data_IF_352113017857
#
_entry.id   IF_352113017857
#
_cell.length_a   1.000
_cell.length_b   1.000
_cell.length_c   1.000
_cell.angle_alpha   90.00
_cell.angle_beta   90.00
_cell.angle_gamma   90.00
#
_symmetry.space_group_name_H-M   'P 1'
#
loop_
_entity.id
_entity.type
_entity.pdbx_description
1 polymer ?
#
# COMPACT_ATOMS: atom_id res chain seq x y z
N UNK A 1 9.52 6.72 -6.97
CA UNK A 1 8.95 7.69 -5.76
C UNK A 1 7.44 6.96 -5.65
N UNK A 2 7.20 7.05 -3.98
CA UNK A 2 6.37 6.50 -3.09
C UNK A 2 5.57 7.83 -2.35
N UNK A 3 4.19 7.87 -2.05
CA UNK A 3 3.83 8.66 -1.21
C UNK A 3 2.89 7.20 -0.58
N UNK A 4 2.99 7.19 0.97
CA UNK A 4 2.54 6.29 2.09
C UNK A 4 0.97 6.97 2.32
N UNK A 5 -0.04 6.27 2.94
CA UNK A 5 -1.83 6.56 2.86
C UNK A 5 -1.33 8.13 3.98
N UNK A 6 -0.56 7.73 4.90
CA UNK A 6 -0.13 9.28 5.84
C UNK A 6 0.47 10.00 5.06
N UNK A 7 0.61 10.44 4.07
CA UNK A 7 1.47 11.16 3.07
C UNK A 7 3.07 11.62 3.56
N UNK A 8 3.57 10.80 3.81
CA UNK A 8 5.10 10.14 4.10
C UNK A 8 5.34 9.84 2.85
N UNK A 9 6.30 10.86 1.99
CA UNK A 9 7.03 10.87 0.63
C UNK A 9 8.55 9.59 0.98
N UNK A 10 8.39 9.12 -0.04
CA UNK A 10 9.71 8.22 0.10
C UNK A 10 10.17 8.07 -1.50
N UNK A 11 11.54 8.09 -2.02
CA UNK A 11 11.76 8.27 -3.37
C UNK A 11 13.48 7.66 -3.33
N UNK A 12 13.78 6.57 -4.30
CA UNK A 12 14.77 6.10 -4.23
C UNK A 12 14.86 5.72 -5.97
N UNK A 13 16.57 5.73 -5.85
CA UNK A 13 16.84 5.65 -7.30
C UNK A 13 18.12 4.69 -7.75
N UNK A 14 17.49 3.90 -8.84
CA UNK A 14 18.47 2.83 -8.73
C UNK A 14 20.38 3.37 -9.57
N UNK A 15 20.46 4.24 -9.36
CA UNK A 15 21.62 5.26 -9.81
C UNK A 15 22.70 4.81 -8.76
N UNK A 16 24.20 4.89 -8.76
CA UNK A 16 24.74 5.05 -7.60
C UNK A 16 25.06 5.70 -6.66
N UNK A 17 24.72 7.43 -7.12
CA UNK A 17 24.66 8.48 -6.49
C UNK A 17 23.25 9.04 -5.92
N UNK A 18 23.14 9.73 -4.83
CA UNK A 18 21.68 10.31 -4.88
C UNK A 18 21.35 11.62 -5.40
N UNK A 19 20.18 12.05 -5.98
CA UNK A 19 19.73 12.68 -7.14
C UNK A 19 18.60 13.02 -6.55
N UNK A 20 18.44 14.92 -6.99
CA UNK A 20 17.47 15.52 -6.81
C UNK A 20 16.43 15.97 -7.84
N UNK A 21 15.29 15.63 -7.66
CA UNK A 21 14.49 16.10 -8.86
C UNK A 21 13.36 16.90 -8.37
N UNK A 22 13.21 17.99 -8.98
CA UNK A 22 11.45 18.84 -8.84
C UNK A 22 12.00 18.76 -6.76
N UNK A 23 13.04 19.09 -6.28
CA UNK A 23 12.88 19.10 -4.76
C UNK A 23 13.02 18.21 -4.59
N UNK A 24 12.68 17.26 -4.35
CA UNK A 24 12.81 15.70 -3.94
C UNK A 24 14.30 15.58 -4.21
N UNK A 25 14.50 14.72 -2.77
CA UNK A 25 15.89 13.41 -3.27
C UNK A 25 15.58 12.40 -3.26
N UNK A 26 16.26 11.46 -3.67
CA UNK A 26 16.28 9.92 -4.34
C UNK A 26 17.14 9.48 -4.14
N UNK A 27 17.20 8.88 -3.23
CA UNK A 27 18.20 7.74 -2.60
C UNK A 27 18.89 6.59 -3.06
N UNK A 28 20.22 6.52 -3.52
CA UNK A 28 20.67 5.68 -4.20
C UNK A 28 21.22 4.42 -3.28
N UNK A 29 20.92 4.59 -2.02
CA UNK A 29 21.12 3.48 -0.93
C UNK A 29 20.06 1.67 -1.01
N UNK A 30 19.08 2.18 -1.64
CA UNK A 30 17.67 1.12 -1.23
C UNK A 30 18.07 0.19 -2.23
N UNK A 31 19.19 -0.40 -2.81
CA UNK A 31 19.31 -1.52 -3.76
C UNK A 31 17.85 -1.62 -4.73
N UNK A 32 17.47 -0.43 -5.27
CA UNK A 32 16.11 -0.44 -5.94
C UNK A 32 16.76 -1.35 -6.82
N UNK A 33 16.59 -2.71 -7.68
CA UNK A 33 16.54 -2.80 -8.59
C UNK A 33 15.00 -3.35 -9.11
N UNK A 34 14.32 -2.45 -10.66
CA UNK A 34 13.41 -3.06 -11.22
C UNK A 34 13.36 -4.50 -11.72
N UNK A 35 13.11 -5.60 -10.83
CA UNK A 35 13.67 -6.69 -10.92
C UNK A 35 12.76 -7.64 -12.44
N UNK A 36 11.88 -6.60 -12.92
CA UNK A 36 11.31 -7.49 -14.06
C UNK A 36 11.36 -6.31 -15.55
N UNK A 37 11.47 -6.86 -16.79
CA UNK A 37 11.34 -6.11 -17.52
C UNK A 37 9.50 -5.44 -17.59
N UNK A 38 9.15 -3.95 -17.63
CA UNK A 38 8.02 -4.11 -17.93
C UNK A 38 7.85 -4.50 -19.59
N UNK A 39 6.85 -5.61 -19.21
CA UNK A 39 5.78 -6.39 -20.08
C UNK A 39 4.67 -5.84 -20.48
N UNK A 40 4.79 -5.05 -21.49
CA UNK A 40 3.31 -4.07 -21.52
C UNK A 40 2.38 -5.06 -22.69
N UNK A 41 1.62 -5.60 -22.07
CA UNK A 41 0.54 -6.56 -22.78
C UNK A 41 -0.57 -6.16 -22.98
N UNK A 42 -0.48 -6.17 -24.62
CA UNK A 42 -1.72 -5.30 -25.11
C UNK A 42 -3.19 -5.25 -24.91
N UNK A 43 -3.09 -6.30 -23.95
CA UNK A 43 -4.71 -6.67 -23.51
C UNK A 43 -4.89 -5.81 -22.33
N UNK A 44 -5.95 -5.91 -21.54
CA UNK A 44 -6.67 -5.51 -20.55
C UNK A 44 -6.38 -6.70 -19.38
N UNK A 45 -5.11 -7.26 -19.20
CA UNK A 45 -4.67 -8.13 -18.43
C UNK A 45 -4.49 -6.91 -17.63
N UNK A 46 -4.32 -7.61 -16.13
CA UNK A 46 -3.65 -7.16 -14.97
C UNK A 46 -2.43 -6.86 -14.99
N UNK A 47 -1.82 -5.81 -15.83
CA UNK A 47 -0.37 -5.05 -15.85
C UNK A 47 0.15 -5.33 -14.25
N UNK A 48 1.18 -6.37 -13.83
CA UNK A 48 1.56 -5.60 -12.48
C UNK A 48 3.15 -5.58 -12.73
N UNK A 49 3.83 -4.95 -12.15
CA UNK A 49 5.23 -4.93 -11.74
C UNK A 49 5.67 -4.80 -10.50
N UNK A 50 6.53 -6.06 -10.75
CA UNK A 50 7.24 -6.64 -9.41
C UNK A 50 8.86 -5.91 -8.97
N UNK A 51 8.67 -5.08 -8.24
CA UNK A 51 9.80 -4.46 -7.58
C UNK A 51 10.33 -5.00 -6.35
N UNK A 52 11.73 -5.60 -6.18
CA UNK A 52 12.64 -5.73 -5.03
C UNK A 52 13.67 -4.58 -5.07
N UNK A 53 13.61 -4.43 -3.52
CA UNK A 53 14.32 -3.58 -2.63
C UNK A 53 14.89 -4.51 -1.65
N UNK A 54 16.05 -3.65 -1.02
CA UNK A 54 16.73 -3.55 -0.32
C UNK A 54 15.79 -3.49 1.03
N UNK A 55 15.91 -4.05 2.39
CA UNK A 55 15.70 -3.33 3.68
C UNK A 55 16.26 -2.30 4.01
N UNK A 56 16.21 -0.83 4.28
CA UNK A 56 17.12 0.15 4.70
C UNK A 56 16.32 1.06 6.08
N UNK A 57 17.38 0.94 7.17
CA UNK A 57 16.74 1.43 8.35
C UNK A 57 16.44 2.91 8.59
N UNK A 58 17.36 3.32 7.10
CA UNK A 58 16.83 4.88 6.93
C UNK A 58 15.42 5.20 6.09
N UNK A 59 15.05 4.26 5.38
CA UNK A 59 14.20 4.69 4.49
C UNK A 59 12.56 3.77 4.42
N UNK A 60 13.03 2.32 4.29
CA UNK A 60 11.73 1.13 4.47
C UNK A 60 12.17 0.21 5.28
N UNK A 61 11.90 0.22 6.67
CA UNK A 61 12.51 -0.43 7.76
C UNK A 61 11.15 -1.88 7.68
N UNK A 62 11.62 -2.76 8.18
CA UNK A 62 10.45 -4.30 8.43
C UNK A 62 9.53 -4.18 9.37
N UNK A 63 9.86 -3.18 9.84
CA UNK A 63 8.52 -3.12 11.29
C UNK A 63 7.63 -1.78 10.77
N UNK A 64 8.09 -1.23 9.32
CA UNK A 64 6.80 -0.58 8.87
C UNK A 64 6.20 -1.31 7.88
N UNK A 65 6.86 -2.02 7.51
CA UNK A 65 6.39 -3.08 6.25
C UNK A 65 5.20 -4.28 6.87
N UNK A 66 5.91 -4.97 8.14
CA UNK A 66 4.73 -5.59 8.54
C UNK A 66 3.51 -4.24 9.74
N UNK A 67 3.71 -3.35 9.77
CA UNK A 67 3.08 -2.72 10.23
C UNK A 67 1.43 -2.57 9.13
N UNK A 68 1.76 -2.68 8.05
CA UNK A 68 1.35 -2.18 6.45
C UNK A 68 1.18 -0.52 6.19
N UNK A 69 2.15 -0.27 7.16
CA UNK A 69 2.45 1.25 6.44
C UNK A 69 2.57 2.04 5.05
N UNK A 70 2.66 0.80 4.19
CA UNK A 70 3.21 1.19 2.86
C UNK A 70 1.91 0.44 1.90
N UNK A 71 1.06 -0.31 2.67
CA UNK A 71 -0.62 -1.04 2.17
C UNK A 71 -1.10 0.18 1.20
N UNK A 72 -0.92 0.31 -0.07
CA UNK A 72 -1.58 0.86 -0.85
C UNK A 72 -1.03 2.37 -1.17
N UNK A 73 0.13 2.19 -1.01
CA UNK A 73 0.90 3.40 -1.58
C UNK A 73 0.68 3.65 -3.00
N UNK A 74 0.87 5.10 -3.16
CA UNK A 74 0.46 5.40 -4.42
C UNK A 74 2.20 5.96 -5.34
N UNK A 75 2.48 4.58 -5.97
CA UNK A 75 4.06 4.58 -6.69
C UNK A 75 4.23 5.31 -8.34
N UNK A 76 5.02 5.47 -8.78
CA UNK A 76 5.41 6.44 -9.84
C UNK A 76 6.60 6.13 -9.71
N UNK A 77 6.78 5.51 -10.99
CA UNK A 77 8.00 4.86 -11.57
C UNK A 77 8.27 5.63 -12.96
N UNK A 78 9.78 6.10 -13.04
CA UNK A 78 9.74 6.82 -14.06
C UNK A 78 11.30 7.09 -14.79
N UNK A 79 11.91 6.88 -15.46
CA UNK A 79 13.33 7.69 -16.13
C UNK A 79 13.81 8.96 -16.26
N UNK A 80 14.78 9.20 -16.00
CA UNK A 80 15.21 10.48 -16.14
C UNK A 80 16.79 10.40 -16.67
N UNK A 81 17.61 11.27 -17.30
CA UNK A 81 18.67 11.83 -17.95
C UNK A 81 19.46 12.07 -16.71
N UNK A 82 19.96 11.28 -15.97
CA UNK A 82 20.79 11.94 -14.41
C UNK A 82 21.72 12.35 -14.59
N UNK A 83 22.62 13.20 -15.70
CA UNK A 83 23.39 14.08 -15.86
C UNK A 83 22.61 15.10 -16.28
N UNK A 84 21.62 15.24 -16.91
CA UNK A 84 20.83 16.47 -16.64
C UNK A 84 19.03 16.24 -16.44
N UNK A 85 18.73 16.61 -15.44
CA UNK A 85 17.61 16.51 -14.70
C UNK A 85 16.61 17.61 -15.36
N UNK A 86 17.18 18.63 -15.91
CA UNK A 86 16.44 19.53 -16.47
C UNK A 86 15.70 19.51 -17.43
N UNK A 87 16.00 17.89 -18.30
CA UNK A 87 15.41 17.69 -19.42
C UNK A 87 13.78 16.76 -19.26
N UNK A 88 13.44 16.65 -18.05
CA UNK A 88 11.93 15.95 -17.14
C UNK A 88 12.63 14.63 -17.30
N UNK A 89 11.27 14.00 -17.11
CA UNK A 89 11.17 12.55 -16.39
C UNK A 89 10.43 11.90 -17.51
N UNK A 90 10.21 11.08 -18.28
CA UNK A 90 9.47 9.97 -18.78
C UNK A 90 8.43 9.05 -17.82
N UNK A 91 7.43 8.81 -17.86
CA UNK A 91 6.55 7.86 -16.70
C UNK A 91 6.88 7.05 -17.63
N UNK A 92 7.30 5.55 -16.70
CA UNK A 92 7.22 4.51 -16.72
C UNK A 92 5.46 3.58 -16.42
N UNK A 93 5.49 3.95 -15.15
CA UNK A 93 4.46 3.83 -14.81
C UNK A 93 3.73 4.16 -13.86
N UNK A 94 2.66 4.50 -13.19
CA UNK A 94 1.88 5.25 -12.33
C UNK A 94 1.35 3.83 -11.37
N UNK A 95 1.08 3.66 -9.92
CA UNK A 95 0.22 2.49 -9.69
C UNK A 95 0.47 2.52 -8.52
N UNK A 96 -0.27 1.62 -7.87
CA UNK A 96 -0.61 1.21 -6.29
C UNK A 96 0.52 0.31 -5.74
N UNK A 97 1.14 0.26 -4.60
CA UNK A 97 1.94 -0.68 -3.71
C UNK A 97 0.54 -1.56 -3.63
N UNK A 98 0.35 -3.17 -4.03
CA UNK A 98 0.00 -4.05 -3.88
C UNK A 98 0.74 -5.31 -2.78
N UNK A 99 1.17 -6.31 -3.06
CA UNK A 99 1.18 -7.74 -1.91
C UNK A 99 2.90 -7.09 -1.72
N UNK A 100 3.41 -7.45 0.20
CA UNK A 100 4.69 -7.33 -0.26
C UNK A 100 5.14 -8.31 0.42
N UNK A 101 6.27 -9.08 0.23
CA UNK A 101 7.22 -10.40 0.41
C UNK A 101 7.97 -9.66 1.22
N UNK A 102 8.42 -10.23 2.59
CA UNK A 102 9.55 -9.90 3.28
C UNK A 102 10.32 -11.43 3.10
N UNK A 103 11.01 -10.94 2.70
CA UNK A 103 12.60 -12.21 2.53
C UNK A 103 14.16 -11.92 3.45
N UNK A 104 14.31 -11.99 4.09
CA UNK A 104 15.57 -11.93 5.12
C UNK A 104 16.03 -10.44 4.85
N UNK A 105 16.96 -9.57 4.46
CA UNK A 105 17.15 -8.34 4.27
C UNK A 105 16.88 -7.84 2.65
N UNK A 106 15.85 -8.35 2.09
CA UNK A 106 15.13 -7.91 1.10
C UNK A 106 13.58 -8.02 1.25
N UNK A 107 12.92 -6.68 0.65
CA UNK A 107 11.53 -7.39 0.06
C UNK A 107 11.45 -7.16 -1.12
N UNK A 108 10.27 -7.76 -1.87
CA UNK A 108 9.56 -7.75 -3.11
C UNK A 108 8.36 -7.25 -3.18
N UNK A 109 7.90 -5.82 -3.83
CA UNK A 109 6.32 -5.44 -3.64
C UNK A 109 5.85 -5.83 -5.29
N UNK A 110 4.89 -6.29 -5.33
CA UNK A 110 4.08 -5.78 -6.39
C UNK A 110 3.12 -4.81 -6.72
N UNK A 111 3.45 -3.72 -7.80
CA UNK A 111 3.12 -2.60 -8.24
C UNK A 111 1.95 -2.64 -9.37
N UNK A 112 0.76 -2.56 -8.68
CA UNK A 112 -0.71 -2.63 -9.23
C UNK A 112 -1.24 -1.08 -10.03
N UNK A 113 -1.27 -1.42 -11.49
CA UNK A 113 -1.71 -0.33 -12.08
C UNK A 113 -3.42 -0.52 -12.16
N UNK A 114 -3.33 0.84 -12.60
CA UNK A 114 -5.39 1.11 -13.00
C UNK A 114 -5.70 0.34 -13.75
N UNK A 115 -5.47 -1.01 -14.20
CA UNK A 115 -6.43 -2.01 -14.64
C UNK A 115 -6.43 -2.78 -14.29
N UNK A 116 -6.16 -3.21 -13.09
CA UNK A 116 -6.82 -3.97 -11.66
C UNK A 116 -8.01 -3.35 -11.03
N UNK A 117 -8.75 -2.25 -11.38
CA UNK A 117 -9.31 -0.95 -10.55
C UNK A 117 -10.51 -1.88 -11.63
N UNK A 118 -10.36 -1.56 -12.83
CA UNK A 118 -11.19 -1.46 -13.86
C UNK A 118 -11.65 -3.76 -13.97
N UNK A 119 -10.75 -4.02 -13.72
CA UNK A 119 -11.12 -5.70 -13.52
C UNK A 119 -11.81 -5.95 -12.32
N UNK A 120 -11.83 -5.11 -11.48
CA UNK A 120 -12.30 -5.58 -10.21
C UNK A 120 -14.32 -5.54 -10.59
N UNK A 121 -15.18 -6.42 -10.40
CA UNK A 121 -16.43 -6.75 -10.48
C UNK A 121 -17.23 -5.86 -9.96
N UNK A 122 -17.40 -4.81 -10.69
CA UNK A 122 -18.24 -3.25 -10.52
C UNK A 122 -20.16 -3.78 -10.69
N UNK A 123 -20.43 -4.54 -9.30
CA UNK A 123 -22.00 -4.46 -9.43
C UNK A 123 -22.62 -5.32 -8.16
N UNK A 124 -23.57 -5.85 -7.79
CA UNK A 124 -24.51 -6.58 -6.71
C UNK A 124 -24.92 -7.46 -7.64
N UNK A 125 -24.05 -8.65 -7.09
CA UNK A 125 -25.55 -9.68 -7.36
C UNK A 125 -26.47 -9.93 -6.26
N UNK A 126 -27.83 -10.48 -7.49
CA UNK A 126 -29.37 -10.66 -6.64
C UNK A 126 -29.47 -11.97 -6.08
N UNK A 127 -29.34 -11.75 -4.26
CA UNK A 127 -28.74 -13.60 -3.85
C UNK A 127 -29.55 -13.21 -2.64
N UNK A 128 -30.07 -14.65 -2.24
CA UNK A 128 -30.83 -14.71 -1.21
C UNK A 128 -30.36 -14.45 -0.12
N UNK A 129 -28.79 -14.21 0.58
CA UNK A 129 -28.21 -13.76 1.40
C UNK A 129 -27.94 -12.31 1.63
N UNK A 130 -28.11 -11.61 2.51
CA UNK A 130 -27.87 -10.63 2.73
C UNK A 130 -25.94 -9.98 2.41
N UNK A 131 -26.26 -8.94 1.55
CA UNK A 131 -25.29 -8.40 0.44
C UNK A 131 -24.34 -6.76 0.89
N UNK A 132 -24.99 -6.17 2.17
CA UNK A 132 -24.37 -4.85 2.82
C UNK A 132 -23.15 -5.57 3.33
N UNK A 133 -22.08 -4.57 3.02
CA UNK A 133 -20.85 -4.31 3.47
C UNK A 133 -20.71 -3.89 4.89
N UNK A 134 -21.60 -3.21 5.46
CA UNK A 134 -21.30 -2.48 6.91
C UNK A 134 -22.82 -2.81 7.65
N UNK A 135 -23.11 -3.25 8.56
CA UNK A 135 -24.69 -2.70 9.33
C UNK A 135 -24.70 -1.58 9.69
N UNK A 136 -25.95 -0.31 9.32
CA UNK A 136 -25.97 0.64 9.67
C UNK A 136 -25.74 1.42 8.44
N UNK A 137 -25.42 1.01 7.07
CA UNK A 137 -25.30 1.71 6.28
C UNK A 137 -26.47 2.01 4.96
N UNK A 138 -26.02 2.75 4.19
CA UNK A 138 -27.47 3.87 3.60
C UNK A 138 -28.39 2.75 2.82
N UNK A 139 -28.02 0.90 3.57
CA UNK A 139 -28.79 0.33 2.42
C UNK A 139 -29.49 -0.69 3.35
N UNK A 140 -28.61 -0.97 4.45
CA UNK A 140 -29.01 -1.85 5.97
C UNK A 140 -29.96 -1.26 6.75
N UNK A 141 -29.76 0.19 6.79
CA UNK A 141 -30.51 1.05 7.78
C UNK A 141 -31.10 0.51 8.78
N UNK A 142 -30.20 -0.31 9.39
CA UNK A 142 -30.31 -0.74 11.03
C UNK A 142 -29.84 -0.01 11.95
N UNK A 143 -30.96 0.88 12.68
CA UNK A 143 -29.84 1.49 13.34
C UNK A 143 -28.79 0.86 14.39
N UNK A 144 -28.18 1.19 14.62
CA UNK A 144 -27.02 0.28 15.50
C UNK A 144 -26.71 0.93 17.16
N UNK A 145 -27.52 1.80 17.54
CA UNK A 145 -27.43 2.45 18.83
C UNK A 145 -27.90 1.71 19.80
N UNK A 146 -28.65 0.41 20.09
CA UNK A 146 -29.02 -0.37 20.74
C UNK A 146 -27.87 -1.33 20.79
N UNK A 147 -27.01 -1.85 19.87
CA UNK A 147 -26.05 -2.59 19.82
C UNK A 147 -24.49 -2.20 19.77
N UNK A 148 -24.33 -1.00 20.03
CA UNK A 148 -22.99 -0.02 20.34
C UNK A 148 -22.86 -0.39 21.54
N UNK A 149 -22.06 -0.94 22.30
CA UNK A 149 -21.58 -0.32 23.53
C UNK A 149 -20.05 0.12 23.45
N UNK A 150 -20.10 1.20 24.23
CA UNK A 150 -18.66 2.12 24.68
C UNK A 150 -18.01 1.85 26.14
N UNK A 151 -16.73 1.32 25.87
CA UNK A 151 -15.90 0.87 27.16
C UNK A 151 -14.62 1.05 27.06
N UNK A 152 -13.87 1.76 28.09
CA UNK A 152 -12.58 1.72 28.45
C UNK A 152 -11.90 0.21 29.03
N UNK A 153 -10.66 0.13 27.93
CA UNK A 153 -10.10 -0.85 28.42
C UNK A 153 -9.47 -0.94 29.38
N UNK A 154 -9.55 -1.37 30.68
CA UNK A 154 -8.99 -1.54 31.70
C UNK A 154 -7.45 -2.19 31.90
N UNK A 155 -7.33 -3.50 31.33
CA UNK A 155 -6.19 -4.08 31.04
C UNK A 155 -5.94 -4.61 29.28
N UNK A 156 -4.61 -4.92 29.02
CA UNK A 156 -4.25 -6.23 28.41
C UNK A 156 -3.67 -7.03 28.98
N UNK A 157 -3.94 -8.14 29.17
CA UNK A 157 -3.34 -9.49 29.56
C UNK A 157 -2.73 -10.05 28.74
N UNK A 158 -3.05 -10.41 27.40
CA UNK A 158 -2.23 -10.50 26.34
C UNK A 158 -2.57 -9.69 24.93
N UNK A 159 -1.28 -8.97 24.73
CA UNK A 159 -1.05 -8.22 23.90
C UNK A 159 -2.09 -8.76 22.55
N UNK A 160 -2.35 -7.71 21.56
CA UNK A 160 -3.01 -8.67 20.46
C UNK A 160 -4.41 -10.11 20.50
N UNK A 161 -4.62 -10.30 21.41
CA UNK A 161 -5.66 -11.18 22.10
C UNK A 161 -6.25 -11.40 23.12
N UNK A 162 -6.50 -10.85 23.84
CA UNK A 162 -7.39 -10.20 25.26
C UNK A 162 -6.90 -8.81 25.66
N UNK A 163 -8.19 -8.53 26.08
CA UNK A 163 -8.15 -7.20 26.52
C UNK A 163 -9.22 -7.20 27.75
N UNK A 164 -9.13 -6.52 29.42
CA UNK A 164 -9.62 -6.72 30.16
C UNK A 164 -10.78 -5.12 30.20
N UNK A 165 -11.89 -5.24 30.67
CA UNK A 165 -12.71 -4.03 30.35
C UNK A 165 -13.67 -4.25 32.06
N UNK A 166 -14.10 -2.78 32.50
CA UNK A 166 -15.48 -3.59 33.53
C UNK A 166 -16.27 -3.01 33.34
N UNK A 167 -17.32 -2.89 32.24
CA UNK A 167 -18.33 -2.96 31.69
C UNK A 167 -19.23 -4.42 31.68
N UNK A 168 -20.27 -4.87 32.23
CA UNK A 168 -21.04 -6.05 31.75
C UNK A 168 -21.81 -6.09 30.36
N UNK A 169 -21.12 -6.12 28.95
CA UNK A 169 -21.69 -6.92 27.95
C UNK A 169 -22.53 -7.82 28.55
N UNK A 170 -24.14 -7.51 28.83
CA UNK A 170 -25.43 -8.39 28.48
C UNK A 170 -25.61 -8.38 27.02
N UNK A 171 -26.04 -9.24 26.72
CA UNK A 171 -26.79 -8.99 25.23
C UNK A 171 -28.15 -9.43 25.32
#
# INVERSE_FOLDING_TARGET
RGIRRDGTGFAFTSGTADLSIDGVTYKAKGGFSPAAAVETTQDLAVDSLEIEAILDDEGITEDDLRRGLFDGAGIDVFVVNWRDVSQGKLMLRRGTLGEVTLRRAQFAAEIRGLAQAFATQVGELYQPGCNVRRLGDERCKVDLAPFTHTFTVSALPQPRRQFAHAANLQA
#
